data_IF_230497449282
#
_entry.id   IF_230497449282
#
_cell.length_a   1.000
_cell.length_b   1.000
_cell.length_c   1.000
_cell.angle_alpha   90.00
_cell.angle_beta   90.00
_cell.angle_gamma   90.00
#
_symmetry.space_group_name_H-M   'P 1'
#
loop_
_entity.id
_entity.type
_entity.pdbx_description
1 polymer ?
#
# COMPACT_ATOMS: atom_id res chain seq x y z
N UNK A 1 63.06 3.20 -2.80
CA UNK A 1 61.66 3.21 -3.85
C UNK A 1 61.35 1.65 -3.91
N UNK A 2 62.39 0.27 -3.50
CA UNK A 2 61.50 -0.84 -3.55
C UNK A 2 60.56 -1.10 -2.43
N UNK A 3 60.84 -0.36 -0.87
CA UNK A 3 60.10 -0.90 -0.06
C UNK A 3 58.52 0.36 0.36
N UNK A 4 58.36 0.88 -0.67
CA UNK A 4 56.93 2.25 -0.82
C UNK A 4 56.55 1.33 -1.81
N UNK A 5 56.78 0.86 -3.12
CA UNK A 5 56.07 -0.30 -3.77
C UNK A 5 55.57 -1.22 -3.34
N UNK A 6 56.13 -1.86 -2.23
CA UNK A 6 55.68 -3.07 -1.59
C UNK A 6 54.43 -2.86 -0.46
N UNK A 7 54.32 -1.99 -0.04
CA UNK A 7 53.22 -0.99 0.89
C UNK A 7 52.18 -0.93 0.19
N UNK A 8 52.34 -0.39 -1.22
CA UNK A 8 51.38 0.15 -2.06
C UNK A 8 50.33 -1.27 -2.16
N UNK A 9 51.40 -2.42 -2.94
CA UNK A 9 51.15 -3.84 -3.38
C UNK A 9 50.12 -4.38 -2.32
N UNK A 10 50.68 -4.01 -1.07
CA UNK A 10 49.89 -4.93 -0.01
C UNK A 10 48.58 -4.18 1.02
N UNK A 11 48.54 -2.55 0.32
CA UNK A 11 47.41 -1.91 0.23
C UNK A 11 46.19 -2.78 -0.61
N UNK A 12 46.56 -1.88 -1.50
CA UNK A 12 45.80 -2.68 -2.96
C UNK A 12 45.34 -4.22 -2.88
N UNK A 13 46.12 -5.11 -2.36
CA UNK A 13 45.95 -6.57 -2.10
C UNK A 13 45.23 -6.41 -1.07
N UNK A 14 44.80 -5.99 0.21
CA UNK A 14 44.23 -6.30 1.32
C UNK A 14 42.65 -5.04 0.69
N UNK A 15 42.74 -4.13 0.18
CA UNK A 15 41.35 -3.44 -0.39
C UNK A 15 40.76 -4.68 -1.22
N UNK A 16 41.67 -5.73 -1.66
CA UNK A 16 40.39 -6.61 -3.04
C UNK A 16 40.25 -7.91 -2.06
N UNK A 17 40.30 -7.64 -0.59
CA UNK A 17 40.11 -9.01 0.22
C UNK A 17 38.86 -8.92 0.68
N UNK A 18 38.37 -7.16 0.76
CA UNK A 18 37.07 -6.86 1.57
C UNK A 18 35.90 -6.50 0.94
N UNK A 19 35.93 -6.86 -0.49
CA UNK A 19 34.32 -7.30 -1.01
C UNK A 19 34.39 -8.96 -1.65
N UNK A 20 33.76 -9.80 -1.13
CA UNK A 20 33.27 -10.71 -1.39
C UNK A 20 32.33 -10.03 -2.92
N UNK A 21 32.75 -10.30 -4.03
CA UNK A 21 32.00 -9.77 -5.09
C UNK A 21 31.48 -11.83 -4.89
N UNK A 22 29.86 -11.48 -4.47
CA UNK A 22 28.66 -12.44 -5.02
C UNK A 22 29.33 -12.53 -6.24
N UNK A 23 29.82 -13.21 -7.10
CA UNK A 23 29.25 -13.56 -8.15
C UNK A 23 27.62 -14.18 -8.31
N UNK A 24 27.27 -12.73 -8.70
CA UNK A 24 25.51 -13.04 -8.76
C UNK A 24 25.85 -13.58 -10.18
N UNK A 25 25.97 -14.93 -9.71
CA UNK A 25 25.50 -16.02 -11.00
C UNK A 25 24.41 -15.62 -12.00
N UNK A 26 24.12 -15.14 -13.06
CA UNK A 26 22.66 -15.22 -13.98
C UNK A 26 22.14 -16.09 -13.26
N UNK A 27 21.30 -16.46 -12.17
CA UNK A 27 20.54 -16.45 -12.24
C UNK A 27 19.55 -15.11 -11.54
N UNK A 28 19.31 -14.52 -12.74
CA UNK A 28 18.13 -13.81 -12.77
C UNK A 28 17.25 -14.44 -11.81
N UNK A 29 16.48 -14.63 -10.58
CA UNK A 29 15.52 -15.05 -9.79
C UNK A 29 14.25 -14.30 -10.71
N UNK A 30 13.69 -14.82 -11.99
CA UNK A 30 12.27 -14.20 -12.63
C UNK A 30 11.91 -15.12 -11.19
N UNK A 31 11.83 -13.92 -10.40
CA UNK A 31 10.67 -14.37 -9.37
C UNK A 31 9.55 -14.70 -9.97
N UNK A 32 8.93 -15.97 -9.97
CA UNK A 32 7.75 -16.03 -10.98
C UNK A 32 6.43 -15.86 -10.09
N UNK A 33 6.56 -14.18 -10.66
CA UNK A 33 5.06 -13.67 -10.09
C UNK A 33 4.09 -14.34 -10.39
N UNK A 34 3.76 -14.87 -11.60
CA UNK A 34 2.79 -15.75 -12.09
C UNK A 34 2.63 -16.92 -10.85
N UNK A 35 3.52 -17.78 -11.22
CA UNK A 35 3.03 -18.57 -10.36
C UNK A 35 2.61 -18.68 -8.67
N UNK A 36 3.56 -17.52 -8.07
CA UNK A 36 3.62 -17.10 -6.86
C UNK A 36 1.74 -16.94 -6.51
N UNK A 37 0.93 -15.69 -7.72
CA UNK A 37 -0.24 -14.94 -7.47
C UNK A 37 -1.00 -16.36 -7.40
N UNK A 38 -0.59 -17.41 -8.76
CA UNK A 38 -1.61 -18.45 -9.05
C UNK A 38 -1.67 -19.19 -7.86
N UNK A 39 -0.29 -19.65 -7.25
CA UNK A 39 -0.28 -20.85 -6.32
C UNK A 39 -1.24 -19.39 -4.94
N UNK A 40 -1.23 -18.61 -4.64
CA UNK A 40 -1.28 -18.38 -3.27
C UNK A 40 -2.84 -18.04 -3.51
N UNK A 41 -3.32 -17.13 -4.56
CA UNK A 41 -4.62 -16.90 -4.70
C UNK A 41 -5.87 -17.84 -5.30
N UNK A 42 -5.13 -19.23 -5.51
CA UNK A 42 -6.11 -19.68 -6.73
C UNK A 42 -6.25 -19.50 -7.94
N UNK A 43 -5.84 -18.16 -8.60
CA UNK A 43 -6.66 -17.58 -9.72
C UNK A 43 -5.80 -18.35 -10.85
N UNK A 44 -5.81 -18.55 -12.17
CA UNK A 44 -4.78 -19.11 -13.30
C UNK A 44 -4.63 -17.82 -14.49
N UNK A 45 -3.41 -17.26 -14.27
CA UNK A 45 -3.34 -16.31 -15.21
C UNK A 45 -3.09 -16.85 -16.79
N UNK A 46 -3.65 -16.01 -17.65
CA UNK A 46 -3.47 -16.32 -18.92
C UNK A 46 -3.06 -15.31 -19.73
N UNK A 47 -2.03 -15.28 -20.75
CA UNK A 47 -1.18 -14.13 -21.01
C UNK A 47 -1.37 -14.56 -22.91
N UNK A 48 -1.45 -13.81 -23.87
CA UNK A 48 -1.06 -14.14 -25.30
C UNK A 48 0.21 -14.80 -25.50
N UNK A 49 -0.32 -15.80 -26.21
CA UNK A 49 0.96 -16.62 -26.79
C UNK A 49 1.94 -16.10 -27.37
N UNK A 50 1.65 -15.50 -28.09
CA UNK A 50 3.18 -13.98 -28.81
C UNK A 50 3.83 -13.56 -28.18
N UNK A 51 3.54 -13.55 -26.76
CA UNK A 51 3.96 -12.48 -26.54
C UNK A 51 5.51 -12.87 -24.91
N UNK A 52 6.28 -11.72 -24.69
CA UNK A 52 6.98 -12.41 -23.63
C UNK A 52 6.48 -12.30 -22.10
N UNK A 53 6.53 -12.89 -21.59
CA UNK A 53 5.69 -13.01 -19.81
C UNK A 53 6.51 -11.87 -19.48
N UNK A 54 7.71 -11.54 -19.83
CA UNK A 54 8.30 -10.12 -19.13
C UNK A 54 7.92 -8.61 -19.28
N UNK A 55 7.05 -8.87 -20.46
CA UNK A 55 6.36 -7.78 -20.54
C UNK A 55 4.87 -7.35 -19.66
N UNK A 56 4.43 -8.17 -19.15
CA UNK A 56 3.47 -8.21 -18.33
C UNK A 56 3.79 -7.98 -16.89
N UNK A 57 4.98 -8.07 -16.44
CA UNK A 57 5.10 -7.92 -15.11
C UNK A 57 5.07 -7.18 -14.33
N UNK A 58 4.83 -5.76 -15.10
CA UNK A 58 4.34 -4.61 -14.40
C UNK A 58 2.57 -5.08 -14.06
N UNK A 59 1.76 -5.09 -15.01
CA UNK A 59 0.14 -6.04 -14.75
C UNK A 59 0.53 -6.99 -13.28
N UNK A 60 1.13 -7.46 -13.66
CA UNK A 60 1.16 -8.60 -12.62
C UNK A 60 1.18 -8.06 -11.10
N UNK A 61 2.13 -7.18 -10.93
CA UNK A 61 2.73 -6.47 -10.20
C UNK A 61 1.38 -5.82 -9.19
N UNK A 62 1.03 -5.00 -10.40
CA UNK A 62 -0.38 -4.15 -10.03
C UNK A 62 -1.18 -5.03 -9.77
N UNK A 63 -1.46 -6.51 -10.00
CA UNK A 63 -2.76 -7.30 -10.12
C UNK A 63 -2.75 -7.87 -8.34
N UNK A 64 -1.21 -8.26 -8.05
CA UNK A 64 -1.07 -8.55 -6.69
C UNK A 64 -1.16 -7.30 -5.60
N UNK A 65 -0.74 -6.33 -6.56
CA UNK A 65 -1.17 -4.93 -5.04
C UNK A 65 -2.63 -4.73 -5.04
N UNK A 66 -3.57 -5.11 -5.67
CA UNK A 66 -5.05 -4.91 -6.21
C UNK A 66 -5.57 -6.16 -5.00
N UNK A 67 -5.11 -7.16 -5.23
CA UNK A 67 -5.57 -7.97 -4.33
C UNK A 67 -4.94 -8.06 -3.19
N UNK A 68 -4.41 -7.54 -2.60
CA UNK A 68 -3.57 -7.62 -1.30
C UNK A 68 -4.58 -6.39 -0.57
N UNK A 69 -5.17 -5.00 -1.32
CA UNK A 69 -5.92 -4.38 -0.31
C UNK A 69 -7.27 -5.12 0.08
N UNK A 70 -7.41 -6.28 -0.13
CA UNK A 70 -8.73 -7.23 0.66
C UNK A 70 -7.65 -7.66 1.35
N UNK A 71 -8.78 -7.99 2.59
CA UNK A 71 -8.46 -9.19 4.00
C UNK A 71 -7.55 -9.81 3.16
N UNK A 72 -6.70 -10.61 3.86
CA UNK A 72 -5.86 -12.14 3.71
C UNK A 72 -7.05 -13.42 3.27
N UNK A 73 -7.10 -13.69 2.40
CA UNK A 73 -8.19 -14.95 1.88
C UNK A 73 -9.53 -14.72 1.38
N UNK A 74 -9.57 -13.49 1.22
CA UNK A 74 -10.94 -13.39 0.77
C UNK A 74 -11.16 -14.08 -1.06
N UNK A 75 -10.07 -13.46 -1.43
CA UNK A 75 -9.90 -13.53 -3.17
C UNK A 75 -9.57 -15.40 -2.67
N UNK A 76 -9.09 -15.80 -1.76
CA UNK A 76 -8.87 -17.43 -2.13
C UNK A 76 -9.93 -18.34 -2.12
N UNK A 77 -11.49 -17.71 -0.76
CA UNK A 77 -12.58 -18.37 -0.47
C UNK A 77 -13.23 -17.98 -1.65
N UNK A 78 -13.46 -17.12 -2.59
CA UNK A 78 -14.10 -16.66 -3.59
C UNK A 78 -13.74 -17.90 -5.02
N UNK A 79 -12.15 -18.06 -4.98
CA UNK A 79 -11.79 -18.99 -5.72
C UNK A 79 -12.04 -20.53 -5.76
N UNK A 80 -11.12 -20.85 -4.39
CA UNK A 80 -11.44 -22.13 -3.50
C UNK A 80 -13.43 -22.58 -4.01
N UNK A 81 -14.54 -21.57 -3.88
CA UNK A 81 -15.88 -21.73 -4.10
C UNK A 81 -15.96 -22.21 -5.27
N UNK A 82 -15.11 -21.59 -6.39
CA UNK A 82 -15.64 -21.76 -7.59
C UNK A 82 -15.01 -23.24 -8.10
N UNK A 83 -13.39 -23.61 -7.51
CA UNK A 83 -12.68 -24.65 -7.85
C UNK A 83 -13.56 -26.04 -7.38
N UNK A 84 -14.89 -25.96 -6.36
CA UNK A 84 -15.28 -26.92 -5.58
C UNK A 84 -16.87 -26.74 -6.49
N UNK A 85 -16.66 -26.27 -7.47
CA UNK A 85 -17.94 -26.70 -8.26
C UNK A 85 -17.04 -26.97 -9.84
N UNK A 86 -15.87 -26.96 -9.78
CA UNK A 86 -15.06 -27.46 -10.67
C UNK A 86 -14.84 -26.57 -11.90
N UNK A 87 -15.05 -24.92 -11.44
CA UNK A 87 -14.99 -24.08 -12.41
C UNK A 87 -13.35 -23.06 -11.96
N UNK A 88 -12.93 -22.69 -13.02
CA UNK A 88 -11.71 -22.15 -13.62
C UNK A 88 -11.74 -21.10 -12.78
N UNK A 89 -10.90 -19.73 -12.06
CA UNK A 89 -11.10 -18.41 -12.34
C UNK A 89 -10.01 -17.96 -12.69
N UNK A 90 -9.88 -17.36 -14.06
CA UNK A 90 -8.82 -16.95 -15.05
C UNK A 90 -8.69 -15.23 -15.22
N UNK A 91 -7.48 -15.44 -14.87
CA UNK A 91 -6.92 -13.53 -15.24
C UNK A 91 -6.18 -13.61 -16.40
N UNK A 92 -7.23 -12.88 -17.50
CA UNK A 92 -6.70 -12.78 -18.35
C UNK A 92 -5.94 -11.38 -19.02
N UNK A 93 -4.57 -10.83 -19.16
CA UNK A 93 -4.45 -10.13 -19.76
C UNK A 93 -4.19 -10.20 -21.12
N UNK A 94 -5.14 -9.03 -21.91
CA UNK A 94 -5.12 -8.50 -22.90
C UNK A 94 -4.64 -7.26 -23.32
N UNK A 95 -3.75 -6.97 -24.38
CA UNK A 95 -3.67 -5.78 -24.97
C UNK A 95 -4.63 -5.17 -25.85
N UNK A 96 -4.48 -4.07 -25.61
CA UNK A 96 -5.36 -3.19 -26.07
C UNK A 96 -4.72 -1.93 -26.51
N UNK A 97 -5.18 -1.24 -27.98
CA UNK A 97 -4.71 -0.26 -28.59
C UNK A 97 -5.36 1.23 -27.82
N UNK A 98 -7.08 0.56 -27.72
CA UNK A 98 -8.12 1.58 -27.82
C UNK A 98 -8.62 1.68 -26.30
N UNK A 99 -8.45 2.66 -25.67
CA UNK A 99 -9.08 2.58 -24.42
C UNK A 99 -10.38 2.71 -23.88
N UNK A 100 -11.44 2.70 -25.05
CA UNK A 100 -12.77 2.22 -24.95
C UNK A 100 -12.54 1.05 -24.54
N UNK A 101 -11.93 -0.04 -25.09
CA UNK A 101 -11.94 -1.43 -24.94
C UNK A 101 -11.64 -1.52 -23.92
N UNK A 102 -11.28 -0.67 -22.84
CA UNK A 102 -10.87 -1.07 -21.37
C UNK A 102 -12.03 -1.38 -20.30
N UNK A 103 -12.87 -1.10 -21.21
CA UNK A 103 -14.44 -1.34 -20.06
C UNK A 103 -15.51 -2.37 -20.93
N UNK A 104 -15.05 -3.09 -22.32
CA UNK A 104 -15.77 -4.38 -22.28
C UNK A 104 -16.42 -5.29 -22.26
N UNK A 105 -17.77 -5.48 -22.63
CA UNK A 105 -17.89 -6.39 -21.79
C UNK A 105 -17.53 -7.82 -22.54
N UNK A 106 -17.65 -8.59 -21.88
CA UNK A 106 -16.68 -9.85 -21.82
C UNK A 106 -17.37 -11.29 -22.28
N UNK A 107 -16.98 -12.17 -23.18
CA UNK A 107 -17.41 -13.95 -23.14
C UNK A 107 -17.72 -14.39 -22.25
N UNK A 108 -19.11 -14.96 -22.08
CA UNK A 108 -19.86 -15.53 -20.70
C UNK A 108 -18.91 -17.53 -21.19
N UNK A 109 -18.48 -18.13 -20.48
CA UNK A 109 -18.03 -19.41 -20.46
C UNK A 109 -18.18 -20.13 -19.23
N UNK A 110 -19.36 -20.87 -19.51
CA UNK A 110 -19.78 -21.50 -18.23
C UNK A 110 -19.05 -22.48 -17.80
N UNK A 111 -17.70 -22.76 -17.83
CA UNK A 111 -16.62 -23.85 -17.19
C UNK A 111 -16.02 -22.69 -16.42
N UNK A 112 -16.13 -21.26 -16.88
CA UNK A 112 -14.55 -20.73 -16.10
C UNK A 112 -14.99 -19.41 -15.83
N UNK A 113 -14.60 -18.53 -14.80
CA UNK A 113 -15.05 -17.09 -14.55
C UNK A 113 -13.86 -16.20 -15.08
N UNK A 114 -13.92 -15.68 -16.05
CA UNK A 114 -12.73 -14.85 -17.01
C UNK A 114 -12.42 -13.65 -16.20
N UNK A 115 -11.51 -12.69 -15.79
CA UNK A 115 -11.35 -11.25 -15.29
C UNK A 115 -10.42 -10.97 -16.31
N UNK A 116 -11.04 -10.32 -16.92
CA UNK A 116 -9.88 -9.49 -18.21
C UNK A 116 -9.31 -8.33 -18.17
N UNK A 117 -8.31 -8.05 -17.64
CA UNK A 117 -6.87 -7.34 -17.70
C UNK A 117 -6.49 -6.13 -18.62
N UNK A 118 -7.06 -5.53 -19.42
CA UNK A 118 -6.79 -4.78 -20.57
C UNK A 118 -5.39 -3.64 -20.20
N UNK A 119 -4.36 -4.02 -20.85
CA UNK A 119 -3.08 -3.52 -20.85
C UNK A 119 -2.86 -2.81 -21.82
N UNK A 120 -2.09 -1.66 -21.91
CA UNK A 120 -1.59 -0.30 -22.74
C UNK A 120 -0.31 -0.45 -22.67
N UNK A 121 0.09 -0.69 -24.51
CA UNK A 121 1.32 -0.72 -24.44
C UNK A 121 2.25 0.67 -23.68
N UNK A 122 3.26 0.67 -23.00
CA UNK A 122 3.94 2.07 -22.80
C UNK A 122 4.42 2.86 -24.14
N UNK A 123 4.26 3.98 -24.43
CA UNK A 123 5.20 5.00 -24.98
C UNK A 123 6.73 5.41 -24.99
N UNK A 124 6.93 4.55 -23.90
CA UNK A 124 8.29 4.77 -23.26
C UNK A 124 8.97 3.87 -23.28
N UNK A 125 8.67 2.49 -23.48
CA UNK A 125 9.21 1.39 -23.67
C UNK A 125 8.10 0.37 -24.80
N UNK A 126 9.09 -0.01 -26.16
CA UNK A 126 7.99 -0.52 -27.30
C UNK A 126 7.64 -2.17 -26.78
N UNK A 127 8.25 -2.65 -25.33
CA UNK A 127 8.32 -3.77 -24.94
C UNK A 127 7.59 -4.28 -23.94
N UNK A 128 6.95 -3.15 -23.43
CA UNK A 128 6.35 -3.26 -21.68
C UNK A 128 4.58 -2.52 -21.76
N UNK A 129 4.09 -3.91 -21.15
CA UNK A 129 2.76 -3.66 -21.21
C UNK A 129 1.88 -2.91 -19.82
N UNK A 130 1.30 -1.75 -19.35
CA UNK A 130 0.80 -1.75 -18.22
C UNK A 130 -0.52 -1.40 -18.28
N UNK A 131 -0.69 -1.93 -16.57
CA UNK A 131 -2.61 -1.85 -16.14
C UNK A 131 -1.99 -0.52 -15.14
N UNK A 132 -3.26 0.27 -14.73
CA UNK A 132 -3.70 1.05 -13.99
C UNK A 132 -4.55 0.29 -12.73
N UNK A 133 -4.44 0.50 -11.57
CA UNK A 133 -4.48 0.33 -10.42
C UNK A 133 -6.50 0.44 -10.49
N UNK A 134 -6.63 1.51 -10.99
CA UNK A 134 -8.01 1.55 -11.39
C UNK A 134 -9.03 0.73 -11.77
N UNK A 135 -7.89 0.52 -13.27
CA UNK A 135 -8.84 -0.33 -14.01
C UNK A 135 -8.82 -1.78 -13.14
N UNK A 136 -7.99 -2.15 -12.87
CA UNK A 136 -7.52 -3.70 -12.25
C UNK A 136 -8.25 -4.12 -11.35
N UNK A 137 -8.77 -2.98 -10.11
CA UNK A 137 -9.42 -2.78 -9.01
C UNK A 137 -11.16 -2.51 -9.90
N UNK A 138 -11.46 -2.12 -10.49
CA UNK A 138 -12.96 -2.26 -11.19
C UNK A 138 -13.00 -3.49 -11.56
N UNK A 139 -12.25 -4.06 -12.15
CA UNK A 139 -12.51 -5.72 -12.41
C UNK A 139 -12.28 -6.55 -11.54
N UNK A 140 -11.80 -6.49 -10.82
CA UNK A 140 -11.79 -7.28 -9.22
C UNK A 140 -12.90 -7.39 -8.36
N UNK A 141 -13.23 -5.54 -8.68
CA UNK A 141 -14.33 -5.54 -8.15
C UNK A 141 -15.78 -6.05 -8.36
N UNK A 142 -15.99 -6.08 -9.93
CA UNK A 142 -17.07 -6.69 -10.42
C UNK A 142 -17.16 -8.51 -9.96
N UNK A 143 -15.36 -8.69 -9.98
CA UNK A 143 -15.12 -10.48 -9.81
C UNK A 143 -16.45 -10.61 -8.42
N UNK A 144 -16.01 -10.08 -7.50
CA UNK A 144 -16.51 -9.84 -6.22
C UNK A 144 -17.99 -9.84 -6.18
N UNK A 145 -18.31 -8.49 -6.43
CA UNK A 145 -19.80 -8.42 -7.05
C UNK A 145 -20.25 -9.16 -7.20
N UNK A 146 -20.14 -9.75 -8.46
CA UNK A 146 -20.60 -10.98 -9.07
C UNK A 146 -20.97 -12.20 -8.08
N UNK A 147 -19.71 -12.45 -7.15
CA UNK A 147 -19.79 -13.68 -6.25
C UNK A 147 -21.07 -13.27 -5.25
N UNK A 148 -21.02 -12.38 -4.68
CA UNK A 148 -21.64 -12.21 -3.39
C UNK A 148 -23.53 -12.26 -4.04
N UNK A 149 -23.65 -11.76 -5.06
CA UNK A 149 -24.87 -11.65 -5.46
C UNK A 149 -25.45 -12.64 -5.90
N UNK A 150 -24.54 -13.75 -6.59
CA UNK A 150 -25.27 -14.72 -7.63
C UNK A 150 -24.89 -15.97 -6.42
N UNK A 151 -24.33 -15.79 -5.18
CA UNK A 151 -24.20 -17.11 -4.56
C UNK A 151 -24.91 -16.83 -2.97
N UNK A 152 -25.08 -15.60 -2.03
CA UNK A 152 -25.76 -14.90 -0.99
C UNK A 152 -26.89 -14.48 -1.60
N UNK A 153 -27.80 -14.39 -0.30
CA UNK A 153 -29.19 -13.85 -0.24
C UNK A 153 -28.83 -12.34 -0.20
N UNK A 154 -28.70 -11.40 -0.77
CA UNK A 154 -28.50 -9.85 -0.73
C UNK A 154 -30.08 -9.07 -0.66
N UNK A 155 -30.93 -9.69 -0.41
CA UNK A 155 -32.66 -9.24 -0.63
C UNK A 155 -32.85 -8.09 0.03
N UNK A 156 -32.66 -8.51 1.39
CA UNK A 156 -32.12 -7.27 2.04
C UNK A 156 -31.87 -6.01 2.69
N UNK A 157 -30.19 -6.24 1.92
CA UNK A 157 -29.27 -5.25 1.59
C UNK A 157 -29.44 -4.24 0.35
N UNK A 158 -30.61 -5.20 -0.56
CA UNK A 158 -30.87 -4.34 -2.10
C UNK A 158 -32.32 -3.36 -1.10
N UNK A 159 -33.00 -4.02 -0.21
CA UNK A 159 -33.72 -3.17 -0.01
C UNK A 159 -33.28 -1.73 0.71
N UNK A 160 -32.19 -1.84 1.78
CA UNK A 160 -31.74 -1.03 2.08
C UNK A 160 -31.49 -0.14 1.14
N UNK A 161 -30.65 -0.29 0.42
CA UNK A 161 -29.99 0.50 -0.95
C UNK A 161 -31.04 1.35 -1.83
N UNK A 162 -32.48 -0.06 -2.09
CA UNK A 162 -33.34 0.81 -2.93
C UNK A 162 -34.21 1.73 -1.78
N UNK A 163 -34.13 1.60 -0.66
CA UNK A 163 -34.79 2.97 1.01
C UNK A 163 -33.85 3.77 0.87
N UNK A 164 -32.61 3.81 0.94
CA UNK A 164 -31.57 5.18 0.75
C UNK A 164 -31.38 6.12 -0.72
N UNK A 165 -31.40 5.31 -1.67
CA UNK A 165 -31.88 6.15 -3.12
C UNK A 165 -32.86 6.85 -3.11
N UNK A 166 -33.85 7.29 -2.23
CA UNK A 166 -34.82 8.21 -2.13
C UNK A 166 -35.50 9.26 -3.06
N UNK A 167 -35.79 7.70 -4.11
CA UNK A 167 -36.35 8.23 -5.15
C UNK A 167 -36.07 7.91 -6.60
N UNK A 168 -34.46 7.67 -6.38
CA UNK A 168 -33.58 7.80 -7.63
C UNK A 168 -33.93 6.21 -8.13
N UNK A 169 -34.45 5.66 -8.83
CA UNK A 169 -34.38 4.21 -9.60
C UNK A 169 -33.51 4.07 -10.26
N UNK A 170 -33.03 2.48 -10.29
CA UNK A 170 -32.07 1.92 -11.07
C UNK A 170 -32.05 2.02 -12.75
N UNK A 171 -30.71 3.13 -13.15
CA UNK A 171 -31.23 3.16 -14.97
C UNK A 171 -31.72 4.32 -15.04
N UNK A 172 -31.82 4.93 -14.29
CA UNK A 172 -32.21 6.73 -14.28
C UNK A 172 -31.55 7.73 -14.07
N UNK A 173 -30.54 8.71 -14.56
CA UNK A 173 -29.42 9.52 -14.20
C UNK A 173 -30.25 11.05 -14.62
N UNK A 174 -30.71 11.98 -13.47
CA UNK A 174 -31.41 13.28 -13.35
C UNK A 174 -30.19 13.88 -12.65
N UNK A 175 -30.40 15.35 -12.34
CA UNK A 175 -29.88 16.37 -11.67
C UNK A 175 -29.45 15.35 -9.82
N UNK A 176 -28.50 15.88 -9.74
CA UNK A 176 -28.01 14.76 -8.10
C UNK A 176 -28.03 13.98 -8.04
N UNK A 177 -28.11 13.04 -8.91
CA UNK A 177 -27.72 11.76 -8.95
C UNK A 177 -26.67 11.33 -7.60
N UNK A 178 -25.60 12.16 -8.01
CA UNK A 178 -24.33 12.02 -6.76
C UNK A 178 -24.25 12.41 -5.24
N UNK A 179 -25.80 12.57 -5.05
CA UNK A 179 -26.19 12.58 -3.60
C UNK A 179 -26.68 11.10 -3.08
N UNK A 180 -26.79 10.05 -4.51
CA UNK A 180 -27.40 8.81 -3.79
C UNK A 180 -26.18 8.03 -4.26
N UNK A 181 -25.89 7.83 -5.63
CA UNK A 181 -24.80 6.75 -5.95
C UNK A 181 -23.97 7.65 -6.61
N UNK A 182 -22.25 6.86 -6.18
CA UNK A 182 -20.85 7.54 -6.29
C UNK A 182 -20.48 7.75 -7.38
N UNK A 183 -20.87 7.01 -8.58
CA UNK A 183 -20.78 7.95 -10.00
C UNK A 183 -22.13 7.24 -10.53
N UNK A 184 -22.09 7.77 -11.90
CA UNK A 184 -23.43 7.52 -12.75
C UNK A 184 -23.55 5.85 -13.29
N UNK A 185 -22.28 5.48 -13.68
CA UNK A 185 -22.22 3.77 -13.88
C UNK A 185 -22.86 3.05 -12.23
N UNK A 186 -22.84 3.27 -11.33
CA UNK A 186 -23.36 2.77 -10.35
C UNK A 186 -24.60 3.17 -10.04
N UNK A 187 -25.46 3.88 -11.01
CA UNK A 187 -26.99 4.25 -10.79
C UNK A 187 -27.62 3.41 -12.21
N UNK A 188 -26.96 2.52 -12.44
CA UNK A 188 -26.98 1.71 -13.26
C UNK A 188 -27.86 0.16 -12.94
N UNK A 189 -27.38 -0.32 -11.90
CA UNK A 189 -27.97 -1.50 -11.04
C UNK A 189 -27.49 -1.51 -9.98
N UNK A 190 -28.28 -2.81 -8.73
CA UNK A 190 -27.50 -2.86 -8.00
C UNK A 190 -26.20 -3.46 -7.33
N UNK A 191 -25.97 -4.36 -9.10
CA UNK A 191 -25.25 -5.07 -8.94
C UNK A 191 -23.56 -4.03 -9.29
N UNK A 192 -24.00 -2.94 -10.31
CA UNK A 192 -22.51 -1.94 -10.90
C UNK A 192 -22.48 -1.34 -9.69
N UNK A 193 -24.11 -1.02 -8.13
CA UNK A 193 -23.41 -0.40 -7.41
C UNK A 193 -22.55 -0.91 -6.40
N UNK A 194 -23.11 -2.08 -6.11
CA UNK A 194 -22.25 -2.93 -5.55
C UNK A 194 -20.38 -2.82 -5.68
N UNK A 195 -20.11 -3.01 -6.74
CA UNK A 195 -19.11 -3.14 -7.63
C UNK A 195 -18.34 -1.71 -7.47
N UNK A 196 -18.72 -0.50 -7.76
CA UNK A 196 -18.38 0.56 -7.96
C UNK A 196 -18.28 1.27 -6.50
N UNK A 197 -18.79 0.61 -5.53
CA UNK A 197 -19.25 0.65 -3.84
C UNK A 197 -17.08 0.69 -3.49
N UNK A 198 -17.61 -0.68 -3.86
CA UNK A 198 -16.06 -1.90 -3.46
C UNK A 198 -14.26 -0.87 -4.15
N UNK A 199 -14.98 -0.72 -5.32
CA UNK A 199 -13.75 -0.04 -6.29
C UNK A 199 -13.53 1.31 -5.72
N UNK A 200 -14.40 2.23 -5.64
CA UNK A 200 -13.81 3.65 -4.79
C UNK A 200 -13.61 3.40 -3.43
N UNK A 201 -14.33 2.22 -2.60
CA UNK A 201 -13.71 2.27 -1.13
C UNK A 201 -12.09 2.00 -1.16
N UNK A 202 -12.13 0.97 -2.26
CA UNK A 202 -10.63 0.52 -2.23
C UNK A 202 -9.28 1.33 -2.53
N UNK A 203 -9.48 2.25 -3.95
CA UNK A 203 -8.64 2.78 -4.52
C UNK A 203 -8.54 4.41 -4.18
N UNK A 204 -10.01 4.80 -3.74
CA UNK A 204 -10.25 5.91 -3.69
C UNK A 204 -10.29 6.55 -2.20
N UNK A 205 -10.81 6.31 -0.95
CA UNK A 205 -11.02 6.08 0.58
C UNK A 205 -11.09 7.03 0.89
N UNK A 206 -9.67 8.34 0.23
CA UNK A 206 -9.80 9.58 1.14
C UNK A 206 -10.97 10.90 0.09
N UNK A 207 -11.48 9.96 -1.20
CA UNK A 207 -12.28 10.73 -2.10
C UNK A 207 -13.75 10.85 -1.45
N UNK A 208 -13.79 9.15 -1.14
CA UNK A 208 -15.41 8.71 -0.64
C UNK A 208 -15.39 9.29 0.99
N UNK A 209 -14.38 9.25 1.38
CA UNK A 209 -14.72 9.91 2.84
C UNK A 209 -14.63 11.51 2.99
N UNK A 210 -14.16 12.58 2.29
CA UNK A 210 -14.32 13.60 1.96
C UNK A 210 -15.47 13.95 1.00
N UNK A 211 -16.36 13.13 0.91
CA UNK A 211 -17.24 13.57 0.13
C UNK A 211 -18.43 14.21 1.39
N UNK A 212 -19.07 15.35 0.92
CA UNK A 212 -19.73 16.37 1.75
C UNK A 212 -19.32 17.09 3.08
N UNK A 213 -17.70 17.36 2.66
CA UNK A 213 -16.93 18.02 3.41
C UNK A 213 -16.76 16.94 4.87
N UNK A 214 -16.49 15.35 4.26
CA UNK A 214 -16.42 14.65 5.59
C UNK A 214 -17.50 14.60 6.16
N UNK A 215 -18.69 14.88 5.99
CA UNK A 215 -20.12 14.58 6.97
C UNK A 215 -20.46 12.84 6.24
N UNK A 216 -21.12 12.51 7.03
CA UNK A 216 -21.75 11.20 6.50
C UNK A 216 -23.02 11.40 5.48
N UNK A 217 -23.27 10.63 4.84
CA UNK A 217 -23.00 10.60 3.48
C UNK A 217 -24.49 9.02 3.52
N UNK A 218 -25.33 9.53 2.27
CA UNK A 218 -26.03 7.96 1.96
C UNK A 218 -25.16 6.98 1.63
N UNK A 219 -23.84 7.46 0.78
CA UNK A 219 -23.31 6.48 -0.21
C UNK A 219 -21.89 6.16 0.99
N UNK A 220 -22.23 7.04 2.76
CA UNK A 220 -21.53 6.50 3.41
C UNK A 220 -22.15 5.23 4.31
N UNK A 221 -23.37 5.45 4.03
CA UNK A 221 -24.52 4.35 4.92
C UNK A 221 -24.03 3.15 4.30
N UNK A 222 -24.18 3.25 2.96
CA UNK A 222 -24.38 1.95 1.65
C UNK A 222 -22.89 1.13 1.90
N UNK A 223 -22.01 1.82 2.05
CA UNK A 223 -20.53 1.19 2.51
C UNK A 223 -20.86 0.52 3.97
N UNK A 224 -21.15 1.26 4.70
CA UNK A 224 -21.28 0.39 6.15
C UNK A 224 -22.34 -0.66 5.88
N UNK A 225 -23.77 -0.80 5.00
CA UNK A 225 -24.15 -2.02 5.37
C UNK A 225 -23.52 -2.83 4.26
N UNK A 226 -22.93 -2.79 3.23
CA UNK A 226 -22.18 -3.28 2.35
C UNK A 226 -20.86 -4.12 3.53
N UNK A 227 -19.92 -3.43 4.09
CA UNK A 227 -19.40 -4.01 4.70
C UNK A 227 -19.79 -5.20 5.71
N UNK A 228 -20.82 -4.63 6.57
CA UNK A 228 -21.61 -6.05 7.49
C UNK A 228 -22.11 -7.24 6.58
N UNK A 229 -22.14 -6.90 5.20
CA UNK A 229 -22.69 -8.22 4.93
C UNK A 229 -21.46 -8.98 4.39
N UNK A 230 -20.17 -8.12 3.95
CA UNK A 230 -18.64 -8.82 4.10
C UNK A 230 -18.95 -9.69 5.05
N UNK A 231 -18.75 -9.21 6.32
CA UNK A 231 -18.32 -9.83 7.58
C UNK A 231 -19.11 -10.93 7.84
N UNK A 232 -20.44 -11.50 7.19
CA UNK A 232 -21.36 -12.58 7.44
C UNK A 232 -21.23 -13.30 6.44
N UNK A 233 -20.37 -12.90 5.19
CA UNK A 233 -19.86 -13.61 3.75
C UNK A 233 -19.08 -14.61 3.79
N UNK A 234 -17.50 -13.95 4.24
CA UNK A 234 -16.43 -14.15 4.44
C UNK A 234 -15.65 -14.64 5.77
N UNK A 235 -14.89 -15.71 5.87
CA UNK A 235 -14.66 -16.21 7.12
C UNK A 235 -13.09 -15.13 7.19
N UNK A 236 -12.60 -14.90 6.54
CA UNK A 236 -11.35 -14.35 6.42
C UNK A 236 -11.28 -12.63 7.07
N UNK A 237 -12.48 -12.14 7.04
CA UNK A 237 -12.77 -10.92 7.58
C UNK A 237 -12.98 -11.05 9.04
N UNK A 238 -12.19 -10.33 9.89
CA UNK A 238 -12.37 -10.36 11.43
C UNK A 238 -12.30 -9.04 11.98
N UNK A 239 -12.38 -8.78 13.26
CA UNK A 239 -12.66 -7.33 13.92
C UNK A 239 -11.52 -6.72 13.82
N UNK A 240 -10.49 -7.51 13.37
CA UNK A 240 -9.10 -6.41 12.60
C UNK A 240 -8.97 -5.96 11.41
N UNK A 241 -9.88 -6.64 10.15
CA UNK A 241 -9.43 -6.25 9.33
C UNK A 241 -10.31 -5.30 8.48
N UNK A 242 -11.43 -4.68 9.34
CA UNK A 242 -12.59 -3.54 9.75
C UNK A 242 -12.50 -2.78 7.64
N UNK A 243 -13.37 -3.60 7.50
CA UNK A 243 -13.30 -3.19 5.76
C UNK A 243 -14.09 -1.59 5.47
N UNK A 244 -13.44 -0.77 4.80
CA UNK A 244 -13.45 0.37 4.12
C UNK A 244 -14.00 1.39 5.66
N UNK A 245 -13.20 1.05 6.28
CA UNK A 245 -13.39 2.18 7.94
C UNK A 245 -12.91 3.15 7.27
N UNK A 246 -12.04 3.37 6.43
CA UNK A 246 -10.97 3.94 6.08
C UNK A 246 -11.79 4.93 5.02
N UNK A 247 -13.20 4.88 4.21
CA UNK A 247 -13.65 5.39 3.48
C UNK A 247 -14.80 6.18 4.32
N UNK A 248 -14.93 5.87 5.52
CA UNK A 248 -16.07 6.42 5.94
C UNK A 248 -15.75 7.47 7.03
N UNK A 249 -16.13 8.66 7.13
CA UNK A 249 -15.87 9.94 7.93
C UNK A 249 -15.78 9.49 9.14
N UNK A 250 -14.60 9.74 10.13
CA UNK A 250 -14.25 9.59 11.07
C UNK A 250 -13.86 10.87 12.12
N UNK A 251 -14.05 10.71 13.80
CA UNK A 251 -13.43 11.88 14.24
C UNK A 251 -12.65 11.45 15.54
N UNK A 252 -11.68 12.55 15.57
CA UNK A 252 -10.87 11.95 16.55
C UNK A 252 -11.28 11.78 18.23
N UNK A 253 -10.82 10.69 19.08
CA UNK A 253 -11.51 10.70 19.84
C UNK A 253 -11.32 11.72 21.26
N UNK A 254 -11.74 11.79 22.11
CA UNK A 254 -11.26 13.21 22.73
C UNK A 254 -9.61 13.19 23.59
N UNK A 255 -9.70 12.07 24.10
CA UNK A 255 -8.16 12.15 24.02
C UNK A 255 -7.16 13.00 22.96
N UNK A 256 -7.68 12.37 21.76
CA UNK A 256 -6.49 12.69 20.92
C UNK A 256 -7.12 13.98 19.47
N UNK A 257 -8.04 14.05 20.55
CA UNK A 257 -8.60 15.73 18.96
C UNK A 257 -7.96 16.96 19.41
N UNK A 258 -7.20 17.20 20.74
CA UNK A 258 -6.69 18.75 21.09
C UNK A 258 -5.51 18.73 19.93
N UNK A 259 -5.18 17.25 20.14
CA UNK A 259 -3.07 16.89 19.68
C UNK A 259 -3.38 17.11 17.67
N UNK A 260 -4.66 16.33 17.59
CA UNK A 260 -4.92 16.61 15.94
C UNK A 260 -4.95 17.58 15.81
N UNK A 261 -5.83 18.45 16.31
CA UNK A 261 -6.10 20.04 16.04
C UNK A 261 -5.05 20.24 15.83
N UNK A 262 -4.37 20.69 16.53
CA UNK A 262 -2.57 20.93 16.34
C UNK A 262 -2.11 20.97 15.70
N UNK A 263 -1.66 19.64 15.39
CA UNK A 263 -1.02 18.85 14.07
C UNK A 263 -1.57 19.73 12.72
N UNK A 264 -2.88 19.60 12.72
CA UNK A 264 -3.82 20.30 11.32
C UNK A 264 -3.33 21.75 11.08
N UNK A 265 -3.45 22.51 12.07
CA UNK A 265 -3.07 23.96 12.27
C UNK A 265 -1.46 23.74 11.22
N UNK A 266 -1.21 22.96 11.57
CA UNK A 266 0.68 23.21 11.62
C UNK A 266 0.96 22.12 10.07
N UNK A 267 -0.19 21.81 9.34
CA UNK A 267 -0.49 21.01 8.34
C UNK A 267 0.49 19.89 8.12
N UNK A 268 0.64 18.95 9.58
CA UNK A 268 1.42 17.84 9.77
C UNK A 268 0.78 17.04 9.53
N UNK A 269 -0.58 16.89 9.45
CA UNK A 269 -1.48 15.83 8.68
C UNK A 269 -2.03 16.08 7.07
N UNK A 270 -1.57 15.37 6.23
CA UNK A 270 -2.14 15.67 4.75
C UNK A 270 -3.28 15.45 4.77
N UNK A 271 -3.56 16.29 3.58
CA UNK A 271 -5.63 16.18 3.66
C UNK A 271 -6.27 14.78 3.10
N UNK A 272 -5.08 14.16 2.08
CA UNK A 272 -5.71 12.98 1.85
C UNK A 272 -5.73 11.44 3.32
N UNK A 273 -5.10 12.28 4.66
CA UNK A 273 -5.49 11.51 5.84
C UNK A 273 -6.56 12.55 6.56
N UNK A 274 -6.94 13.55 6.55
CA UNK A 274 -8.29 13.89 7.03
C UNK A 274 -9.47 13.13 7.19
N UNK A 275 -9.90 13.16 8.36
CA UNK A 275 -11.03 12.21 8.44
C UNK A 275 -10.82 10.83 9.14
N UNK A 276 -9.13 10.38 9.32
CA UNK A 276 -9.00 9.28 9.30
C UNK A 276 -8.27 9.15 10.38
N UNK A 277 -8.90 8.07 11.34
CA UNK A 277 -8.21 7.75 12.78
C UNK A 277 -8.65 6.51 13.67
N UNK A 278 -9.33 5.87 13.16
CA UNK A 278 -10.18 4.74 13.89
C UNK A 278 -9.44 3.53 12.74
N UNK A 279 -9.19 3.48 12.25
CA UNK A 279 -8.13 2.80 11.07
C UNK A 279 -6.58 1.93 11.60
N UNK A 280 -6.25 0.75 11.58
CA UNK A 280 -4.87 0.90 11.62
C UNK A 280 -3.92 1.33 10.82
N UNK A 281 -3.10 1.71 11.07
CA UNK A 281 -2.11 2.73 10.05
C UNK A 281 -1.31 1.75 9.29
N UNK A 282 -0.84 1.54 7.98
CA UNK A 282 -0.57 0.87 7.04
C UNK A 282 0.87 1.64 6.95
N UNK A 283 1.99 0.31 6.92
CA UNK A 283 3.33 1.04 7.37
C UNK A 283 3.54 2.00 5.99
N UNK A 284 3.07 2.04 4.90
CA UNK A 284 3.25 2.79 4.07
C UNK A 284 3.34 4.38 4.31
N UNK A 285 1.82 4.86 4.80
CA UNK A 285 1.18 6.18 5.40
C UNK A 285 1.72 6.15 6.68
N UNK A 286 2.15 5.21 7.89
CA UNK A 286 2.89 5.33 8.48
C UNK A 286 4.78 6.25 8.09
N UNK A 287 5.03 6.29 7.33
CA UNK A 287 6.45 6.62 6.78
C UNK A 287 6.03 7.79 5.73
N UNK A 288 4.88 8.13 5.33
CA UNK A 288 4.96 9.00 4.73
C UNK A 288 4.51 10.44 5.43
N UNK A 289 3.43 10.31 6.77
CA UNK A 289 3.09 10.86 7.57
C UNK A 289 4.38 11.37 8.20
N UNK A 290 5.41 10.18 8.67
CA UNK A 290 6.68 10.74 9.27
C UNK A 290 7.61 11.43 8.22
N UNK A 291 8.02 11.62 6.75
CA UNK A 291 8.53 11.86 5.74
C UNK A 291 8.14 13.51 5.82
N UNK A 292 6.53 13.96 5.81
CA UNK A 292 5.68 14.71 5.78
C UNK A 292 6.14 15.67 6.85
N UNK A 293 6.26 15.00 7.83
CA UNK A 293 6.82 16.09 9.78
C UNK A 293 7.85 16.25 9.51
N UNK A 294 9.21 15.32 8.99
CA UNK A 294 10.45 15.78 9.20
C UNK A 294 10.45 16.95 8.04
N UNK A 295 9.90 16.32 6.76
CA UNK A 295 10.03 18.01 5.89
C UNK A 295 9.63 19.34 6.19
N UNK A 296 8.69 19.37 7.31
CA UNK A 296 8.06 20.40 7.53
C UNK A 296 8.74 20.85 8.73
N UNK A 297 9.74 19.95 9.35
CA UNK A 297 10.60 20.88 10.27
C UNK A 297 11.50 21.00 9.72
N UNK A 298 12.42 20.31 8.59
CA UNK A 298 13.85 20.90 8.21
C UNK A 298 13.34 21.89 6.47
N UNK A 299 12.45 22.47 6.70
CA UNK A 299 12.11 23.80 5.89
C UNK A 299 12.84 24.86 6.72
N UNK A 300 13.03 24.37 7.74
CA UNK A 300 14.55 25.28 8.74
C UNK A 300 16.01 25.01 8.25
N UNK A 301 16.25 23.80 7.83
CA UNK A 301 17.63 23.04 7.25
C UNK A 301 17.24 22.12 6.11
N UNK A 302 17.61 22.52 5.05
CA UNK A 302 17.11 21.46 3.76
C UNK A 302 17.51 20.50 3.61
N UNK A 303 16.42 19.57 3.72
CA UNK A 303 16.17 18.25 4.00
C UNK A 303 17.65 17.28 3.21
N UNK A 304 17.52 17.65 2.02
CA UNK A 304 18.63 17.13 1.28
C UNK A 304 20.01 17.08 2.08
N UNK A 305 20.39 18.25 2.89
CA UNK A 305 21.36 19.08 3.11
C UNK A 305 21.41 18.27 4.64
N UNK A 306 20.76 17.53 5.64
CA UNK A 306 20.81 16.95 6.25
C UNK A 306 20.81 15.50 6.16
N UNK A 307 20.21 14.89 5.32
CA UNK A 307 20.22 13.57 5.18
C UNK A 307 21.65 13.03 4.54
N UNK A 308 22.60 14.07 3.75
CA UNK A 308 22.97 14.06 2.94
C UNK A 308 23.16 13.17 1.75
N UNK A 309 21.79 13.56 1.43
CA UNK A 309 21.24 12.91 -0.20
C UNK A 309 21.78 13.85 -0.56
N UNK A 310 22.77 13.04 -1.19
CA UNK A 310 24.15 13.67 -2.54
C UNK A 310 23.22 14.41 -3.50
N UNK A 311 23.39 15.45 -3.89
CA UNK A 311 23.04 15.90 -4.90
C UNK A 311 23.18 15.44 -6.79
N UNK A 312 22.22 14.54 -7.16
CA UNK A 312 22.73 13.57 -7.71
C UNK A 312 23.24 14.32 -9.38
N UNK A 313 24.30 14.00 -9.11
CA UNK A 313 25.47 13.82 -10.01
C UNK A 313 24.85 13.22 -11.67
N UNK A 314 23.96 13.71 -12.57
CA UNK A 314 23.05 13.02 -13.32
C UNK A 314 24.54 12.85 -14.43
N UNK A 315 24.75 11.55 -14.29
CA UNK A 315 25.80 11.20 -15.15
C UNK A 315 25.45 10.59 -16.32
N UNK A 316 25.73 11.69 -17.23
CA UNK A 316 25.28 11.54 -18.59
C UNK A 316 26.13 9.97 -19.37
N UNK A 317 25.54 9.13 -19.48
CA UNK A 317 26.30 7.68 -20.16
C UNK A 317 26.02 7.92 -21.51
N UNK A 318 27.15 7.89 -22.41
CA UNK A 318 26.97 7.70 -23.88
C UNK A 318 26.75 6.22 -24.14
N UNK A 319 25.84 5.65 -24.60
CA UNK A 319 25.87 4.20 -25.63
C UNK A 319 26.94 3.98 -26.32
N UNK A 320 28.11 3.36 -26.43
CA UNK A 320 29.05 3.63 -27.20
C UNK A 320 29.16 2.77 -28.46
N UNK A 321 27.37 2.08 -28.77
CA UNK A 321 26.81 1.10 -29.96
C UNK A 321 26.42 2.44 -30.80
N UNK A 322 25.26 3.14 -30.36
CA UNK A 322 24.34 3.98 -30.55
C UNK A 322 24.63 5.55 -30.94
N UNK A 323 25.37 5.94 -29.47
CA UNK A 323 26.16 6.75 -29.72
C UNK A 323 25.16 8.35 -28.90
N UNK A 324 23.99 7.60 -28.23
CA UNK A 324 22.68 8.49 -27.67
C UNK A 324 23.43 8.43 -26.46
N UNK A 325 22.62 9.70 -25.54
CA UNK A 325 23.19 10.26 -24.23
C UNK A 325 21.97 9.50 -23.46
N UNK A 326 22.30 9.27 -22.19
CA UNK A 326 21.01 9.15 -21.31
C UNK A 326 21.49 8.97 -19.70
N UNK A 327 20.70 9.15 -18.61
CA UNK A 327 21.26 9.27 -17.50
C UNK A 327 20.97 8.36 -16.84
N UNK A 328 21.92 8.05 -15.70
CA UNK A 328 22.01 6.96 -15.13
C UNK A 328 22.86 7.02 -13.83
N UNK A 329 21.74 6.25 -12.77
CA UNK A 329 22.14 6.79 -11.40
C UNK A 329 22.66 6.02 -10.49
N UNK A 330 23.71 5.06 -10.91
CA UNK A 330 24.46 4.45 -10.54
C UNK A 330 23.81 3.32 -9.34
N UNK A 331 22.40 3.03 -9.73
CA UNK A 331 21.83 1.31 -8.71
C UNK A 331 22.13 0.83 -10.22
N UNK A 332 21.73 -0.38 -10.71
CA UNK A 332 21.37 -1.56 -11.83
C UNK A 332 20.21 -1.05 -11.46
N UNK A 333 19.98 -0.40 -12.97
CA UNK A 333 18.39 -0.27 -13.71
C UNK A 333 16.75 -0.59 -13.26
N UNK A 334 17.29 -2.19 -12.84
CA UNK A 334 16.31 -3.15 -12.66
C UNK A 334 15.80 -2.92 -11.26
N UNK A 335 16.75 -2.50 -10.67
CA UNK A 335 16.38 -2.39 -8.75
C UNK A 335 15.45 -0.95 -8.51
N UNK A 336 16.28 -0.50 -9.49
CA UNK A 336 15.23 1.08 -9.19
C UNK A 336 13.80 1.08 -9.81
N UNK A 337 13.20 0.11 -10.82
CA UNK A 337 12.13 -0.12 -10.94
C UNK A 337 11.51 -0.33 -10.29
N UNK A 338 11.89 -2.23 -10.11
CA UNK A 338 11.50 -3.18 -9.04
C UNK A 338 10.70 -2.55 -7.76
N UNK A 339 11.85 -1.67 -7.00
CA UNK A 339 11.40 -0.66 -6.27
C UNK A 339 10.54 0.63 -6.23
N UNK A 340 9.91 1.32 -7.42
CA UNK A 340 9.10 1.43 -8.11
C UNK A 340 7.73 1.02 -8.23
N UNK A 341 7.87 -0.33 -8.78
CA UNK A 341 7.11 -1.08 -8.73
C UNK A 341 5.87 -1.60 -7.61
N UNK A 342 6.61 -1.61 -6.51
CA UNK A 342 6.91 -1.97 -4.86
C UNK A 342 6.42 -1.07 -4.07
N UNK A 343 6.46 -0.06 -4.13
CA UNK A 343 7.18 0.87 -2.93
C UNK A 343 6.55 2.78 -3.77
N UNK A 344 5.98 3.50 -2.81
CA UNK A 344 5.71 4.87 -3.39
C UNK A 344 7.03 5.56 -2.80
N UNK A 345 7.55 6.79 -3.78
CA UNK A 345 8.54 7.84 -3.90
C UNK A 345 8.72 8.14 -2.21
N UNK A 346 8.01 8.14 -1.16
CA UNK A 346 7.77 8.26 -0.06
C UNK A 346 8.51 7.36 0.43
N UNK A 347 7.95 5.74 0.71
CA UNK A 347 8.82 4.02 0.97
C UNK A 347 10.27 4.61 0.27
N UNK A 348 10.48 5.05 -0.68
CA UNK A 348 12.27 5.14 -1.62
C UNK A 348 12.61 6.10 -0.73
N UNK A 349 12.03 7.33 -0.67
CA UNK A 349 12.87 8.43 0.42
C UNK A 349 12.97 7.68 2.11
N UNK A 350 12.59 6.90 1.96
CA UNK A 350 12.90 6.62 3.56
C UNK A 350 13.90 5.52 3.52
N UNK A 351 13.86 4.63 2.64
CA UNK A 351 15.03 3.69 2.17
C UNK A 351 15.92 4.29 2.51
N UNK A 352 16.09 5.33 1.41
CA UNK A 352 17.84 6.36 0.57
C UNK A 352 18.03 7.01 2.35
N UNK A 353 17.06 6.97 2.69
CA UNK A 353 17.39 7.56 4.58
C UNK A 353 17.84 6.93 5.59
N UNK A 354 17.63 5.60 5.36
CA UNK A 354 18.68 4.73 5.79
C UNK A 354 17.37 4.32 6.93
N UNK A 355 16.20 4.71 6.62
CA UNK A 355 14.90 4.67 7.83
C UNK A 355 14.17 3.59 8.30
N UNK A 356 14.12 3.04 6.62
CA UNK A 356 14.05 1.33 6.12
C UNK A 356 14.31 0.53 5.71
N UNK A 357 14.47 -0.72 5.62
CA UNK A 357 14.98 -1.84 4.52
C UNK A 357 14.58 -2.16 3.71
N UNK A 358 15.10 -3.23 2.75
CA UNK A 358 14.19 -3.69 1.92
C UNK A 358 12.73 -4.70 1.94
N UNK A 359 12.82 -5.07 3.31
CA UNK A 359 11.88 -5.64 3.71
C UNK A 359 10.94 -5.20 3.96
N UNK A 360 11.22 -3.85 4.84
CA UNK A 360 9.75 -3.60 4.79
C UNK A 360 9.01 -2.69 3.64
N UNK A 361 9.53 -3.00 2.23
CA UNK A 361 8.77 -2.30 1.34
C UNK A 361 8.34 -3.38 0.27
N UNK A 362 8.87 -4.76 0.95
CA UNK A 362 7.46 -5.95 0.46
C UNK A 362 6.33 -6.25 1.29
N UNK A 363 6.16 -5.81 2.08
CA UNK A 363 5.36 -5.33 3.22
C UNK A 363 4.43 -4.32 3.26
N UNK A 364 4.66 -3.20 2.23
CA UNK A 364 4.06 -1.77 2.73
C UNK A 364 2.57 -1.60 2.73
N UNK A 365 1.56 -2.47 2.47
CA UNK A 365 0.50 -2.56 3.14
C UNK A 365 -0.09 -3.06 3.86
N UNK A 366 0.82 -3.84 4.57
CA UNK A 366 0.58 -4.17 6.50
C UNK A 366 0.33 -2.96 7.34
N UNK A 367 -0.27 -3.47 8.43
CA UNK A 367 -0.50 -2.88 9.59
C UNK A 367 0.72 -2.61 9.87
N UNK A 368 0.93 -1.38 10.93
CA UNK A 368 2.34 -1.20 11.94
C UNK A 368 1.77 -1.68 13.18
N UNK A 369 2.30 -2.55 13.63
CA UNK A 369 2.52 -3.12 14.81
C UNK A 369 3.27 -1.90 16.05
N UNK A 370 3.26 -2.01 17.19
CA UNK A 370 4.13 -0.52 17.95
C UNK A 370 5.00 -0.88 18.33
N UNK A 371 5.80 -2.41 18.27
CA UNK A 371 7.21 -2.44 18.07
C UNK A 371 7.61 -2.40 17.22
N UNK A 372 7.38 -2.07 15.65
CA UNK A 372 7.52 -1.84 14.82
C UNK A 372 7.70 0.27 14.53
N UNK A 373 6.72 0.53 15.04
CA UNK A 373 6.53 1.98 15.24
C UNK A 373 7.91 2.57 16.06
N UNK A 374 8.21 1.83 17.74
CA UNK A 374 9.07 2.31 18.13
C UNK A 374 10.40 2.23 17.69
N UNK A 375 10.61 1.30 16.88
CA UNK A 375 12.27 0.61 15.96
C UNK A 375 11.97 2.40 15.03
N UNK A 376 10.86 2.29 14.32
CA UNK A 376 11.17 3.75 13.09
C UNK A 376 11.57 4.65 14.03
N UNK A 377 11.26 5.25 14.92
CA UNK A 377 10.63 6.46 15.55
C UNK A 377 11.89 6.75 16.67
N UNK A 378 12.76 5.39 16.99
CA UNK A 378 14.41 5.27 17.50
C UNK A 378 15.65 5.29 16.66
N UNK A 379 15.48 4.77 15.30
CA UNK A 379 16.17 4.92 14.21
C UNK A 379 16.01 6.22 13.95
N UNK A 380 15.40 7.14 13.74
CA UNK A 380 14.51 8.53 12.99
C UNK A 380 15.34 9.10 13.98
N UNK A 381 14.71 8.81 15.22
CA UNK A 381 15.13 10.13 16.10
C UNK A 381 16.59 10.09 16.10
N UNK A 382 17.59 9.09 16.25
CA UNK A 382 18.81 8.67 16.56
C UNK A 382 19.35 9.92 14.84
N UNK A 383 19.12 9.47 14.17
CA UNK A 383 19.29 10.02 12.66
C UNK A 383 19.09 11.52 12.43
N UNK A 384 18.60 12.25 13.45
CA UNK A 384 17.86 13.97 13.44
C UNK A 384 18.47 14.41 15.13
N UNK A 385 19.10 13.70 15.35
CA UNK A 385 20.50 14.08 16.69
C UNK A 385 19.78 13.76 17.86
N UNK A 386 18.46 13.09 18.20
CA UNK A 386 18.17 12.29 19.77
C UNK A 386 19.29 11.66 20.24
N UNK A 387 19.65 12.20 21.53
CA UNK A 387 20.33 11.11 22.19
C UNK A 387 19.80 9.89 22.74
N UNK A 388 20.07 8.86 21.56
CA UNK A 388 19.74 7.35 22.71
C UNK A 388 20.30 6.63 23.41
N UNK A 389 21.41 7.02 24.01
CA UNK A 389 22.66 6.01 24.38
C UNK A 389 22.17 6.14 25.81
N UNK A 390 21.07 7.08 26.35
CA UNK A 390 20.76 6.87 27.51
C UNK A 390 19.23 6.59 28.11
N UNK A 391 19.19 5.76 28.15
CA UNK A 391 17.17 5.37 28.43
C UNK A 391 17.30 4.12 29.37
N UNK A 392 15.65 4.52 30.43
CA UNK A 392 15.43 3.71 31.65
C UNK A 392 14.85 2.45 30.89
N UNK A 393 15.14 1.04 31.77
CA UNK A 393 14.82 -0.45 31.45
C UNK A 393 13.18 0.02 32.16
N UNK A 394 12.37 0.30 31.44
CA UNK A 394 11.04 -0.03 32.03
C UNK A 394 10.32 -0.91 32.23
N UNK A 395 9.75 -1.35 33.24
CA UNK A 395 9.15 -2.53 33.81
C UNK A 395 7.69 -3.00 33.01
N UNK A 396 7.83 -3.34 32.26
CA UNK A 396 6.45 -4.06 31.41
C UNK A 396 6.50 -5.66 31.17
N UNK A 397 5.51 -6.03 32.07
CA UNK A 397 4.38 -7.30 31.94
C UNK A 397 4.71 -8.57 30.37
N UNK A 398 4.93 -7.43 29.43
CA UNK A 398 5.04 -8.72 28.21
C UNK A 398 5.87 -7.98 27.44
N UNK A 399 7.20 -7.63 28.24
CA UNK A 399 8.74 -7.76 27.33
C UNK A 399 9.11 -8.83 27.28
N UNK A 400 9.17 -9.56 28.32
CA UNK A 400 9.59 -11.09 27.94
C UNK A 400 8.99 -12.13 26.75
N UNK A 401 8.05 -11.25 25.50
CA UNK A 401 7.43 -11.71 25.09
C UNK A 401 8.37 -11.75 23.79
N UNK A 402 9.02 -10.27 23.71
CA UNK A 402 9.94 -9.86 22.43
C UNK A 402 11.27 -10.33 22.62
N UNK A 403 11.21 -10.26 21.17
CA UNK A 403 12.54 -10.71 21.22
C UNK A 403 13.85 -10.00 21.90
N UNK A 404 14.72 -10.33 22.42
CA UNK A 404 15.85 -9.42 22.96
C UNK A 404 16.33 -8.28 22.06
N UNK A 405 16.41 -8.18 20.57
CA UNK A 405 16.87 -7.19 19.56
C UNK A 405 15.71 -6.21 19.93
N UNK A 406 14.77 -6.26 20.06
CA UNK A 406 13.92 -5.38 19.79
C UNK A 406 13.74 -4.50 21.37
N UNK A 407 13.97 -5.16 22.27
CA UNK A 407 13.47 -4.50 23.50
C UNK A 407 14.24 -3.05 24.00
N UNK A 408 15.38 -2.75 23.11
CA UNK A 408 15.96 -1.59 23.58
C UNK A 408 15.58 -0.73 22.62
N UNK A 409 14.88 -0.63 21.20
CA UNK A 409 13.84 0.37 20.99
C UNK A 409 12.95 0.79 21.58
N UNK A 410 11.90 -0.02 22.46
CA UNK A 410 10.76 -0.61 23.58
C UNK A 410 11.11 0.32 24.14
N UNK A 411 12.34 0.23 25.10
CA UNK A 411 12.89 1.11 26.29
C UNK A 411 13.63 2.98 25.69
N UNK A 412 14.13 2.72 24.60
CA UNK A 412 14.45 3.93 24.33
C UNK A 412 12.72 4.86 23.70
N UNK A 413 11.87 4.03 23.14
CA UNK A 413 10.26 4.95 23.14
C UNK A 413 9.87 5.30 23.89
N UNK A 414 10.10 4.36 24.85
CA UNK A 414 9.32 4.52 26.32
C UNK A 414 9.92 5.47 27.26
N UNK A 415 11.26 5.93 27.74
CA UNK A 415 11.91 6.36 28.22
C UNK A 415 11.71 7.58 27.73
N UNK A 416 11.75 8.16 26.34
CA UNK A 416 11.68 9.54 26.10
C UNK A 416 10.38 9.92 25.33
N UNK A 417 9.69 9.06 25.78
CA UNK A 417 8.17 9.28 26.10
C UNK A 417 7.57 9.59 24.68
N UNK A 418 8.21 9.53 23.20
CA UNK A 418 7.60 9.03 22.14
C UNK A 418 6.65 8.20 22.48
N UNK A 419 6.30 7.06 22.72
CA UNK A 419 5.42 5.86 22.56
C UNK A 419 5.35 5.11 24.27
N UNK A 420 3.96 5.16 24.20
CA UNK A 420 4.23 4.44 26.23
C UNK A 420 3.30 3.50 25.98
N UNK A 421 3.41 2.46 26.71
CA UNK A 421 2.36 1.58 27.28
C UNK A 421 1.25 1.74 27.75
N UNK A 422 0.35 1.29 28.44
CA UNK A 422 -0.38 1.52 29.09
C UNK A 422 -0.35 1.53 30.96
N UNK A 423 0.80 1.43 31.18
CA UNK A 423 1.45 1.38 32.65
C UNK A 423 1.91 0.44 33.05
N UNK A 424 1.20 -0.83 32.62
CA UNK A 424 1.49 -2.61 32.90
C UNK A 424 1.87 -2.82 31.90
N UNK A 425 1.68 -2.60 30.78
CA UNK A 425 2.21 -3.25 29.38
C UNK A 425 2.51 -2.41 28.52
N UNK A 426 3.64 -2.97 27.42
CA UNK A 426 4.00 -2.32 26.17
C UNK A 426 2.96 -2.22 25.00
N UNK A 427 2.47 -3.74 24.71
CA UNK A 427 1.63 -4.03 23.74
C UNK A 427 2.45 -4.37 22.68
N UNK A 428 3.53 -4.99 22.18
CA UNK A 428 4.21 -4.64 21.36
C UNK A 428 3.68 -5.68 20.28
N UNK A 429 2.69 -6.61 20.04
CA UNK A 429 2.38 -6.49 18.57
C UNK A 429 0.85 -6.32 18.36
N UNK A 430 0.58 -5.03 19.26
CA UNK A 430 -0.98 -4.85 18.61
C UNK A 430 -0.44 -3.66 17.98
N UNK A 431 -1.64 -3.54 16.96
CA UNK A 431 -1.65 -2.36 15.88
C UNK A 431 -2.02 -1.15 16.08
N UNK A 432 -1.37 -0.25 15.87
CA UNK A 432 -1.87 1.33 15.84
C UNK A 432 -2.67 1.93 14.85
N UNK A 433 -3.28 2.81 15.62
CA UNK A 433 -4.61 3.42 14.55
C UNK A 433 -3.70 4.75 14.00
N UNK A 434 -4.44 5.04 13.22
CA UNK A 434 -4.28 6.59 12.46
C UNK A 434 -3.81 7.77 13.45
N UNK A 435 -4.94 7.77 14.59
CA UNK A 435 -5.05 8.51 15.31
C UNK A 435 -3.91 8.69 16.73
N UNK A 436 -3.54 7.11 17.17
CA UNK A 436 -2.57 6.92 17.91
C UNK A 436 -1.04 7.46 16.93
N UNK A 437 -1.37 6.99 15.66
CA UNK A 437 -0.11 7.16 15.28
C UNK A 437 0.50 8.88 14.44
N UNK A 438 -0.34 9.48 14.71
CA UNK A 438 -0.86 10.99 14.83
C UNK A 438 -0.30 11.89 16.42
N UNK A 439 -0.50 11.43 17.09
CA UNK A 439 -0.29 11.54 18.69
C UNK A 439 1.56 11.26 18.79
N UNK A 440 1.63 9.76 18.54
CA UNK A 440 2.78 9.31 18.53
C UNK A 440 3.99 10.25 17.82
N UNK A 441 3.53 10.87 16.22
CA UNK A 441 4.59 11.41 15.51
C UNK A 441 4.72 12.75 15.96
N UNK A 442 3.21 13.65 16.33
CA UNK A 442 3.60 14.71 17.03
C UNK A 442 4.57 14.49 18.13
N UNK A 443 4.58 13.69 19.13
CA UNK A 443 6.00 13.56 20.14
C UNK A 443 7.14 13.85 19.36
N UNK A 444 7.13 13.16 18.96
CA UNK A 444 8.63 13.16 18.14
C UNK A 444 9.16 14.36 17.26
N UNK A 445 7.78 14.66 16.80
CA UNK A 445 8.12 16.03 16.46
C UNK A 445 8.49 17.00 16.93
N UNK A 446 8.23 17.64 18.61
CA UNK A 446 8.19 18.21 19.40
C UNK A 446 9.93 17.98 20.26
N UNK A 447 9.87 16.51 20.26
CA UNK A 447 11.06 16.32 20.67
C UNK A 447 12.42 16.24 20.05
N UNK A 448 12.36 16.65 18.73
CA UNK A 448 13.07 17.55 17.66
C UNK A 448 13.25 18.69 17.36
#
# INVERSE_FOLDING_TARGET
MVKIMRIICLIICMTMIGTQVFAFGDASDNLDIKSDIEKRYGINIIIPGDVDLGEFNDGMSTLEKCIRRFPSGIIKEITDFYLQKGIVVNVIFDKTEIIRDLFSQDREDENSVNIYIKTLETSLYSESCHASEQAVMHELSHFISNYIIENHDLTELKKDFDRLNKGYEYGSWGENYGEAFINKHAATSFREETADLIWYAEVNPSFVRSINNGNNTIIHEKIKLLAKEFDLIFDSITDKTKLWLDAIPQTPQAWAKGIIGEMKANLLIPDEYDGLYEAYIEREDFYKLMLNMIGIKAREKNLDAYFDLGTYEEHVALDPLKGEVYVSDGMTYTNYYNYLTKSTDALYQAMQMGIINTDSVNESQAYMTRVEIAKALVSIGNELGMDISDYEVLAYNDIDKVADSDKPYIYIAASKGLLRGDGLNFKPYDYCTYQEAYVILNRLYKSL
#
